data_IF_225612847331
#
_entry.id   IF_225612847331
#
_cell.length_a   1.000
_cell.length_b   1.000
_cell.length_c   1.000
_cell.angle_alpha   90.00
_cell.angle_beta   90.00
_cell.angle_gamma   90.00
#
_symmetry.space_group_name_H-M   'P 1'
#
loop_
_entity.id
_entity.type
_entity.pdbx_description
1 polymer ?
#
# COMPACT_ATOMS: atom_id res chain seq x y z
N UNK A 1 3.66 -6.49 1.07
CA UNK A 1 3.62 -7.11 2.02
C UNK A 1 4.32 -7.99 2.40
N UNK A 2 4.35 -9.43 1.14
CA UNK A 2 5.68 -10.64 1.49
C UNK A 2 7.39 -9.54 1.41
N UNK A 3 7.52 -9.00 0.64
CA UNK A 3 8.63 -8.35 -0.07
C UNK A 3 9.27 -7.14 1.23
N UNK A 4 8.37 -6.52 1.82
CA UNK A 4 8.20 -5.49 3.04
C UNK A 4 8.85 -6.42 4.34
N UNK A 5 8.20 -7.60 4.86
CA UNK A 5 8.18 -8.63 5.77
C UNK A 5 9.73 -9.03 5.37
N UNK A 6 10.22 -9.35 3.80
CA UNK A 6 11.79 -10.63 3.46
C UNK A 6 12.66 -8.95 3.84
N UNK A 7 12.38 -7.27 3.55
CA UNK A 7 13.57 -6.72 3.65
C UNK A 7 13.85 -6.20 5.23
N UNK A 8 12.57 -6.33 6.06
CA UNK A 8 12.65 -6.05 7.51
C UNK A 8 13.39 -7.21 8.05
N UNK A 9 12.92 -8.34 7.55
CA UNK A 9 13.92 -9.69 8.34
C UNK A 9 15.30 -9.87 7.98
N UNK A 10 15.61 -9.16 6.59
CA UNK A 10 16.65 -9.47 6.18
C UNK A 10 17.34 -8.70 7.14
N UNK A 11 16.80 -7.31 7.21
CA UNK A 11 17.54 -5.91 7.84
C UNK A 11 18.22 -6.73 9.38
N UNK A 12 17.04 -7.26 9.89
CA UNK A 12 16.87 -8.06 11.31
C UNK A 12 18.24 -8.77 11.55
N UNK A 13 17.90 -9.95 10.67
CA UNK A 13 18.84 -10.36 10.57
C UNK A 13 20.49 -10.32 10.21
N UNK A 14 20.72 -9.43 9.01
CA UNK A 14 21.99 -8.50 8.68
C UNK A 14 22.42 -8.59 10.28
N UNK A 15 21.73 -7.38 10.86
CA UNK A 15 22.46 -6.77 12.50
C UNK A 15 22.62 -7.77 12.89
N UNK A 16 21.59 -8.89 13.35
CA UNK A 16 22.60 -10.17 13.93
C UNK A 16 23.54 -10.71 13.74
N UNK A 17 23.69 -11.47 12.73
CA UNK A 17 24.61 -11.86 12.25
C UNK A 17 26.10 -10.89 12.17
N UNK A 18 25.88 -9.60 11.51
CA UNK A 18 27.25 -8.70 12.29
C UNK A 18 27.55 -8.60 13.01
N UNK A 19 26.55 -8.41 14.37
CA UNK A 19 27.12 -7.80 16.16
C UNK A 19 27.43 -9.46 16.06
N UNK A 20 26.61 -10.54 15.50
CA UNK A 20 27.56 -11.89 16.42
C UNK A 20 28.98 -12.73 15.79
N UNK A 21 29.39 -12.12 14.38
CA UNK A 21 30.27 -11.96 13.15
C UNK A 21 31.08 -11.47 14.22
N UNK A 22 31.28 -9.67 14.19
CA UNK A 22 31.96 -8.68 14.72
C UNK A 22 32.08 -9.29 16.27
N UNK A 23 31.63 -10.24 17.05
CA UNK A 23 32.37 -10.65 18.13
C UNK A 23 32.90 -11.86 18.48
N UNK A 24 33.03 -12.25 17.20
CA UNK A 24 33.36 -13.90 16.90
C UNK A 24 34.59 -13.62 16.87
N UNK A 25 35.29 -14.76 18.28
CA UNK A 25 37.29 -14.47 18.72
C UNK A 25 37.62 -15.64 18.32
N UNK A 26 38.61 -15.89 17.54
CA UNK A 26 39.31 -17.90 17.43
C UNK A 26 40.57 -17.37 17.78
N UNK A 27 40.75 -17.96 19.31
CA UNK A 27 42.08 -17.82 19.71
C UNK A 27 42.65 -16.95 20.29
N UNK A 28 41.53 -16.07 21.17
CA UNK A 28 41.56 -15.14 21.80
C UNK A 28 41.82 -13.76 21.21
N UNK A 29 42.15 -13.79 20.03
CA UNK A 29 42.54 -12.52 18.72
C UNK A 29 41.26 -12.34 17.79
N UNK A 30 40.64 -10.99 17.57
CA UNK A 30 39.47 -11.08 16.91
C UNK A 30 39.53 -10.88 15.46
N UNK A 31 38.81 -12.19 14.72
CA UNK A 31 39.08 -12.93 12.83
C UNK A 31 38.98 -11.75 12.03
N UNK A 32 38.09 -10.70 12.83
CA UNK A 32 38.19 -9.12 11.85
C UNK A 32 37.89 -8.24 12.85
N UNK A 33 38.92 -7.43 12.69
CA UNK A 33 39.14 -5.78 13.64
C UNK A 33 38.11 -5.25 12.58
N UNK A 34 37.03 -5.10 12.79
CA UNK A 34 36.64 -3.76 12.79
C UNK A 34 36.95 -2.43 13.33
N UNK A 35 36.94 -1.37 11.82
CA UNK A 35 37.13 0.41 13.20
C UNK A 35 36.41 0.34 14.10
N UNK A 36 36.86 0.77 15.16
CA UNK A 36 35.85 1.48 16.02
C UNK A 36 34.69 1.91 16.00
N UNK A 37 34.81 2.74 14.31
CA UNK A 37 33.60 3.68 14.46
C UNK A 37 32.74 3.44 13.52
N UNK A 38 33.00 1.98 12.97
CA UNK A 38 31.97 1.03 11.87
C UNK A 38 30.73 0.39 12.58
N UNK A 39 30.49 0.18 14.00
CA UNK A 39 29.53 -0.60 14.10
C UNK A 39 28.23 1.03 14.59
N UNK A 40 29.17 1.89 14.60
CA UNK A 40 28.31 3.15 14.71
C UNK A 40 27.18 4.04 13.45
N UNK A 41 28.64 3.57 12.79
CA UNK A 41 28.02 4.63 11.04
C UNK A 41 26.79 3.47 11.01
N UNK A 42 27.62 2.35 10.79
CA UNK A 42 26.08 1.11 10.15
C UNK A 42 24.92 1.38 10.61
N UNK A 43 24.95 1.85 12.22
CA UNK A 43 23.26 2.27 12.45
C UNK A 43 22.58 3.52 12.08
N UNK A 44 23.92 4.51 12.25
CA UNK A 44 23.12 6.10 12.34
C UNK A 44 23.04 6.58 10.79
N UNK A 45 24.00 5.94 10.20
CA UNK A 45 23.47 6.09 8.55
C UNK A 45 22.31 5.56 7.98
N UNK A 46 21.54 4.33 8.04
CA UNK A 46 20.39 4.10 7.63
C UNK A 46 19.84 4.56 8.53
N UNK A 47 19.32 4.76 9.85
CA UNK A 47 18.49 5.77 10.85
C UNK A 47 18.32 6.86 9.88
N UNK A 48 19.18 8.14 10.24
CA UNK A 48 19.18 8.81 9.24
C UNK A 48 18.46 9.01 8.10
N UNK A 49 18.98 8.20 6.93
CA UNK A 49 18.18 7.93 5.66
C UNK A 49 16.70 7.37 5.97
N UNK A 50 15.85 6.80 6.78
CA UNK A 50 14.43 6.30 7.80
C UNK A 50 14.32 7.61 7.86
N UNK A 51 14.50 8.71 8.41
CA UNK A 51 14.01 10.10 9.51
C UNK A 51 13.98 10.98 7.99
N UNK A 52 14.53 10.91 6.86
CA UNK A 52 14.25 11.72 6.00
C UNK A 52 13.31 11.63 4.37
N UNK A 53 12.21 11.64 4.79
CA UNK A 53 11.26 11.33 3.88
C UNK A 53 11.37 12.56 2.45
N UNK A 54 11.96 12.96 2.44
CA UNK A 54 12.40 13.79 1.44
C UNK A 54 13.83 13.20 0.05
N UNK A 55 14.29 11.68 0.34
CA UNK A 55 15.40 11.37 -0.40
C UNK A 55 15.21 10.58 -1.60
N UNK A 56 13.84 10.26 -1.54
CA UNK A 56 13.20 9.17 -2.41
C UNK A 56 12.76 8.91 -3.48
N UNK A 57 13.64 9.87 -4.39
CA UNK A 57 13.55 9.09 -6.14
C UNK A 57 14.98 9.50 -6.65
N UNK A 58 15.08 11.14 -7.06
CA UNK A 58 16.70 11.55 -7.31
C UNK A 58 18.03 11.54 -6.66
N UNK A 59 17.67 10.87 -5.06
CA UNK A 59 18.67 11.34 -4.16
C UNK A 59 19.55 9.65 -3.79
N UNK A 60 18.75 8.84 -4.36
CA UNK A 60 19.51 7.29 -3.91
C UNK A 60 21.15 7.20 -4.31
N UNK A 61 21.21 7.58 -5.73
CA UNK A 61 22.57 7.49 -6.10
C UNK A 61 23.48 8.64 -4.87
N UNK A 62 22.86 10.13 -4.96
CA UNK A 62 23.36 10.76 -4.02
C UNK A 62 23.48 10.52 -3.06
N UNK A 63 22.74 9.34 -2.19
CA UNK A 63 23.15 9.25 -0.77
C UNK A 63 24.00 7.76 -0.58
N UNK A 64 23.93 7.29 -1.85
CA UNK A 64 25.34 6.34 -2.27
C UNK A 64 26.27 7.17 -1.95
N UNK A 65 26.61 8.28 -2.69
CA UNK A 65 28.14 8.92 -2.89
C UNK A 65 28.34 9.10 -1.55
N UNK A 66 27.57 9.90 -1.15
CA UNK A 66 27.48 10.51 0.53
C UNK A 66 27.87 9.89 1.61
N UNK A 67 27.11 8.44 1.61
CA UNK A 67 27.31 7.58 2.49
C UNK A 67 28.99 6.88 2.32
N UNK A 68 29.05 6.78 1.69
CA UNK A 68 30.55 5.79 0.57
C UNK A 68 31.47 7.35 0.89
N UNK A 69 31.13 7.93 0.76
CA UNK A 69 32.49 9.92 0.68
C UNK A 69 32.46 9.80 1.95
N UNK A 70 31.29 9.97 2.83
CA UNK A 70 31.31 10.22 4.24
C UNK A 70 32.46 8.89 5.29
N UNK A 71 32.22 7.64 4.99
CA UNK A 71 33.11 6.84 5.48
C UNK A 71 34.60 6.71 4.78
N UNK A 72 34.89 6.57 3.62
CA UNK A 72 36.35 7.31 3.10
C UNK A 72 36.86 8.14 3.71
N UNK A 73 36.12 9.57 4.30
CA UNK A 73 36.63 10.53 4.36
C UNK A 73 36.69 10.29 6.10
N UNK A 74 36.16 9.62 6.58
CA UNK A 74 36.60 9.39 7.94
C UNK A 74 37.24 7.94 8.67
N UNK A 75 37.56 7.47 7.26
CA UNK A 75 38.53 6.42 7.34
C UNK A 75 39.95 6.81 7.10
N UNK A 76 40.04 7.99 6.29
CA UNK A 76 41.20 8.96 5.86
C UNK A 76 41.63 10.04 7.38
N UNK A 77 40.85 10.68 7.54
CA UNK A 77 40.81 11.27 8.84
C UNK A 77 41.60 10.70 10.36
N UNK A 78 40.96 9.32 10.68
CA UNK A 78 41.02 8.92 11.87
C UNK A 78 42.19 7.85 11.77
N UNK A 79 42.05 7.03 11.01
CA UNK A 79 43.53 5.83 10.43
C UNK A 79 44.54 6.64 9.41
N UNK A 80 45.85 7.43 10.27
CA UNK A 80 46.61 7.45 8.85
C UNK A 80 47.60 6.58 8.76
N UNK A 81 47.64 5.46 9.57
CA UNK A 81 48.43 4.07 9.49
C UNK A 81 48.25 3.41 8.60
N UNK A 82 46.39 3.29 8.04
CA UNK A 82 45.76 2.53 6.75
C UNK A 82 46.78 2.51 5.57
N UNK A 83 47.46 1.55 5.49
CA UNK A 83 48.36 1.38 4.55
C UNK A 83 47.45 0.35 3.58
N UNK A 84 47.62 0.67 2.10
CA UNK A 84 46.71 0.02 0.82
C UNK A 84 47.37 -1.03 0.36
N UNK A 85 49.09 -1.21 0.82
CA UNK A 85 49.62 -2.53 0.48
C UNK A 85 49.25 -3.68 1.62
N UNK A 86 48.90 -3.33 2.71
CA UNK A 86 48.68 -4.33 3.96
C UNK A 86 47.46 -5.09 3.59
N UNK A 87 47.41 -6.52 2.91
CA UNK A 87 46.16 -7.34 2.59
C UNK A 87 45.38 -7.44 3.82
N UNK A 88 45.54 -7.29 5.36
CA UNK A 88 44.40 -7.43 6.34
C UNK A 88 43.79 -6.30 6.17
N UNK A 89 44.03 -5.14 6.16
CA UNK A 89 43.42 -3.77 5.76
C UNK A 89 42.87 -3.61 4.73
N UNK A 90 43.40 -4.52 3.78
CA UNK A 90 42.29 -4.15 2.38
C UNK A 90 41.15 -5.03 2.38
N UNK A 91 41.33 -5.88 3.02
CA UNK A 91 40.28 -6.98 3.25
C UNK A 91 39.36 -6.62 3.97
N UNK A 92 39.31 -6.19 5.28
CA UNK A 92 38.99 -5.62 6.23
C UNK A 92 38.04 -4.43 5.56
N UNK A 93 38.39 -3.39 4.68
CA UNK A 93 37.68 -2.09 3.94
C UNK A 93 36.62 -3.03 3.17
N UNK A 94 37.33 -4.03 2.38
CA UNK A 94 36.36 -4.35 1.18
C UNK A 94 35.16 -5.13 2.04
N UNK A 95 35.07 -5.71 3.05
CA UNK A 95 34.17 -6.55 3.71
C UNK A 95 33.16 -4.83 4.28
N UNK A 96 33.62 -4.03 4.69
CA UNK A 96 33.43 -2.78 5.67
C UNK A 96 32.35 -2.43 4.83
N UNK A 97 32.94 -1.99 3.22
CA UNK A 97 31.85 -1.19 2.09
C UNK A 97 31.07 -2.74 1.74
N UNK A 98 31.49 -3.61 1.73
CA UNK A 98 30.10 -4.15 1.33
C UNK A 98 29.17 -4.67 2.54
N UNK A 99 29.28 -4.46 3.79
CA UNK A 99 28.36 -4.36 4.71
C UNK A 99 27.45 -3.18 4.35
N UNK A 100 27.96 -1.79 4.46
CA UNK A 100 27.31 -0.62 4.46
C UNK A 100 26.70 -0.71 2.70
N UNK A 101 26.81 -1.57 1.86
CA UNK A 101 25.88 -1.48 0.71
C UNK A 101 24.86 -2.39 1.12
N UNK A 102 24.93 -3.55 1.43
CA UNK A 102 23.75 -4.51 1.48
C UNK A 102 22.76 -3.96 2.61
N UNK A 103 23.23 -3.05 3.41
CA UNK A 103 22.60 -2.40 4.32
C UNK A 103 21.45 -1.24 3.49
N UNK A 104 22.29 -0.26 3.10
CA UNK A 104 21.86 1.11 2.32
C UNK A 104 20.77 0.09 0.94
N UNK A 105 20.82 -1.31 0.74
CA UNK A 105 19.77 -1.45 -0.17
C UNK A 105 18.82 -2.16 0.32
N UNK A 106 18.56 -2.70 1.79
CA UNK A 106 17.61 -3.32 1.99
C UNK A 106 16.60 -2.10 3.09
N UNK A 107 17.44 -0.72 3.01
CA UNK A 107 17.19 0.56 3.90
C UNK A 107 15.85 1.00 2.24
N UNK A 108 16.57 0.90 1.12
CA UNK A 108 16.16 1.99 -0.35
C UNK A 108 14.79 1.00 -0.33
N UNK A 109 15.17 -0.55 -0.50
CA UNK A 109 13.83 -1.67 -0.60
C UNK A 109 12.33 -1.11 0.79
N UNK A 110 13.21 -0.99 1.97
CA UNK A 110 12.05 -0.72 2.80
C UNK A 110 11.40 0.63 2.41
N UNK A 111 12.30 1.69 2.15
CA UNK A 111 11.42 3.14 2.05
C UNK A 111 10.67 3.09 1.04
N UNK A 112 10.94 2.04 -0.75
CA UNK A 112 9.89 2.36 -1.24
C UNK A 112 8.87 1.29 -1.16
N UNK A 113 8.91 0.46 -0.26
CA UNK A 113 7.88 -0.25 0.26
C UNK A 113 6.63 0.59 1.39
N UNK A 114 7.32 1.15 1.69
CA UNK A 114 6.48 2.07 2.71
C UNK A 114 5.52 3.17 1.91
N UNK A 115 6.29 3.94 0.99
CA UNK A 115 5.36 4.77 0.37
C UNK A 115 4.19 4.02 -0.70
N UNK A 116 4.83 2.60 -1.07
CA UNK A 116 3.17 1.80 -1.46
C UNK A 116 2.28 1.72 -0.32
N UNK A 117 2.75 1.08 0.79
CA UNK A 117 1.60 1.31 1.89
C UNK A 117 1.10 2.63 2.28
N UNK A 118 1.77 3.60 2.20
CA UNK A 118 1.07 5.22 2.74
C UNK A 118 -0.10 5.01 1.56
N UNK A 119 0.70 5.46 -0.06
CA UNK A 119 -0.05 5.75 -1.51
C UNK A 119 -1.47 4.75 -1.49
N UNK A 120 -1.53 3.40 -0.61
CA UNK A 120 -2.45 2.64 -0.44
C UNK A 120 -3.33 3.02 -0.06
N UNK A 121 -2.79 2.95 1.59
CA UNK A 121 -3.47 3.55 2.84
C UNK A 121 -3.97 4.80 2.00
N UNK A 122 -3.40 6.22 1.57
CA UNK A 122 -4.23 7.23 1.20
C UNK A 122 -5.02 7.13 0.57
N UNK A 123 -5.38 6.13 -0.67
CA UNK A 123 -6.06 5.63 -1.70
C UNK A 123 -6.92 5.00 -0.90
N UNK A 124 -6.94 4.28 0.43
CA UNK A 124 -8.02 4.13 0.81
C UNK A 124 -8.65 5.13 1.68
N UNK A 125 -7.82 5.56 2.83
CA UNK A 125 -9.01 6.46 3.71
C UNK A 125 -9.11 8.14 2.98
N UNK A 126 -8.75 8.31 1.89
CA UNK A 126 -9.08 9.49 1.32
C UNK A 126 -10.35 8.93 0.05
N UNK A 127 -11.20 9.74 0.53
CA UNK A 127 -12.12 9.42 -0.65
C UNK A 127 -12.48 9.85 -1.56
N UNK A 128 -12.76 9.42 -2.52
CA UNK A 128 -12.53 10.15 -4.18
C UNK A 128 -13.36 11.74 -3.70
N UNK A 129 -12.06 12.66 -3.50
CA UNK A 129 -12.59 14.02 -3.38
C UNK A 129 -13.09 14.73 -4.80
N UNK A 130 -14.43 14.07 -4.92
CA UNK A 130 -14.89 14.80 -5.89
C UNK A 130 -15.10 16.09 -5.80
N UNK A 131 -13.99 17.10 -6.26
CA UNK A 131 -14.00 18.29 -6.88
C UNK A 131 -14.72 19.42 -5.72
N UNK A 132 -15.01 19.30 -4.39
CA UNK A 132 -15.51 20.26 -3.52
C UNK A 132 -15.14 20.98 -2.49
N UNK A 133 -13.45 20.84 -2.16
CA UNK A 133 -12.72 21.22 -0.83
C UNK A 133 -11.57 21.91 -1.50
N UNK A 134 -11.48 23.49 -1.98
CA UNK A 134 -10.59 24.38 -2.69
C UNK A 134 -9.55 24.50 -0.91
N UNK A 135 -8.60 24.86 -2.04
CA UNK A 135 -7.97 25.13 -0.92
C UNK A 135 -7.66 27.08 -0.60
N UNK A 136 -7.69 27.93 0.18
CA UNK A 136 -7.54 29.38 -0.54
C UNK A 136 -6.29 29.81 -1.15
N UNK A 137 -5.45 29.19 -0.46
CA UNK A 137 -3.89 29.67 -0.83
C UNK A 137 -3.23 28.69 -2.00
N UNK A 138 -3.90 27.64 -2.41
CA UNK A 138 -3.71 26.90 -3.44
C UNK A 138 -4.80 27.81 -4.80
N UNK A 139 -5.92 27.55 -4.54
CA UNK A 139 -7.29 27.55 -5.34
C UNK A 139 -7.56 29.38 -5.63
N UNK A 140 -6.66 30.32 -5.06
CA UNK A 140 -7.54 31.97 -5.33
C UNK A 140 -8.35 32.35 -6.34
N UNK A 141 -7.34 31.68 -7.49
CA UNK A 141 -7.94 32.11 -8.61
C UNK A 141 -9.40 31.42 -9.35
N UNK A 142 -9.75 30.75 -8.86
CA UNK A 142 -11.13 29.86 -8.93
C UNK A 142 -12.06 30.87 -8.16
N UNK A 143 -11.47 31.02 -6.57
CA UNK A 143 -12.47 31.95 -5.89
C UNK A 143 -12.52 33.16 -6.92
N UNK A 144 -11.30 33.97 -7.09
CA UNK A 144 -11.56 34.80 -7.91
C UNK A 144 -12.73 35.04 -9.39
N UNK A 145 -12.43 34.08 -9.99
CA UNK A 145 -13.32 33.85 -11.28
C UNK A 145 -14.39 34.13 -11.18
N UNK A 146 -14.95 33.39 -9.86
CA UNK A 146 -16.61 33.58 -9.38
C UNK A 146 -17.37 34.75 -9.34
N UNK A 147 -15.77 35.71 -8.41
CA UNK A 147 -16.75 36.92 -8.05
C UNK A 147 -16.72 37.65 -9.48
N UNK A 148 -15.78 37.57 -10.08
CA UNK A 148 -15.38 38.21 -11.45
C UNK A 148 -17.13 38.36 -12.15
N UNK A 149 -17.18 36.40 -12.38
CA UNK A 149 -18.78 36.13 -13.39
C UNK A 149 -19.21 36.81 -12.16
N UNK A 150 -20.05 36.85 -11.12
CA UNK A 150 -21.02 37.73 -10.27
C UNK A 150 -21.04 38.64 -11.07
N UNK A 151 -19.92 39.22 -10.90
CA UNK A 151 -20.23 41.24 -11.49
C UNK A 151 -19.98 41.09 -12.44
N UNK A 152 -19.98 40.41 -13.70
CA UNK A 152 -20.14 40.46 -15.17
C UNK A 152 -21.59 39.93 -15.60
N UNK A 153 -22.19 38.88 -14.87
CA UNK A 153 -23.25 38.65 -15.09
C UNK A 153 -24.49 39.05 -14.22
N UNK A 154 -24.14 39.75 -12.79
CA UNK A 154 -25.48 40.43 -12.15
C UNK A 154 -26.48 39.54 -11.28
N UNK A 155 -25.30 38.51 -10.95
CA UNK A 155 -25.68 37.58 -10.57
C UNK A 155 -25.12 37.86 -8.53
N UNK A 156 -25.51 37.93 -7.34
CA UNK A 156 -25.27 37.96 -6.20
C UNK A 156 -24.21 36.65 -5.95
N UNK A 157 -23.04 37.18 -5.26
CA UNK A 157 -21.98 35.81 -4.33
C UNK A 157 -22.35 35.95 -3.25
N UNK A 158 -22.46 34.90 -2.25
CA UNK A 158 -22.62 35.00 -1.08
C UNK A 158 -21.38 34.10 -0.20
N UNK A 159 -21.26 34.40 1.13
CA UNK A 159 -19.97 33.37 1.43
C UNK A 159 -20.59 33.22 3.03
N UNK A 160 -19.99 32.35 3.33
CA UNK A 160 -20.71 31.59 4.67
C UNK A 160 -18.88 30.85 5.52
N UNK A 161 -18.80 31.37 6.95
CA UNK A 161 -17.62 31.18 7.67
C UNK A 161 -18.03 29.58 8.23
N UNK A 162 -17.88 28.74 8.31
CA UNK A 162 -18.16 27.77 9.29
C UNK A 162 -16.81 27.32 9.87
N UNK A 163 -16.91 27.55 11.28
CA UNK A 163 -15.79 27.04 12.54
C UNK A 163 -16.40 26.24 13.01
N UNK A 164 -15.85 25.07 13.37
CA UNK A 164 -15.97 23.65 14.28
C UNK A 164 -15.44 24.46 15.70
N UNK A 165 -15.83 24.17 17.07
CA UNK A 165 -16.01 24.64 18.20
C UNK A 165 -14.94 23.66 19.06
N UNK A 166 -14.51 23.86 20.05
CA UNK A 166 -13.34 22.91 21.08
C UNK A 166 -13.68 21.53 21.03
N UNK A 167 -15.02 21.40 20.64
CA UNK A 167 -15.20 20.00 20.68
C UNK A 167 -15.22 18.87 20.04
N UNK A 168 -14.08 19.91 18.73
CA UNK A 168 -13.39 18.31 18.21
C UNK A 168 -12.30 17.49 18.78
N UNK A 169 -11.99 18.25 19.71
CA UNK A 169 -10.55 17.57 20.28
C UNK A 169 -11.41 16.61 21.64
N UNK A 170 -12.74 16.83 21.83
CA UNK A 170 -13.42 15.41 22.37
C UNK A 170 -13.42 14.71 21.99
N UNK A 171 -13.79 14.69 20.44
CA UNK A 171 -14.44 13.89 19.70
C UNK A 171 -13.77 12.22 19.24
N UNK A 172 -12.35 12.05 19.67
CA UNK A 172 -12.06 10.83 19.59
C UNK A 172 -12.52 9.77 21.02
N UNK A 173 -13.41 10.21 22.10
CA UNK A 173 -14.05 9.47 23.09
C UNK A 173 -15.37 9.54 22.36
N UNK A 174 -15.69 10.08 21.39
CA UNK A 174 -17.45 10.50 21.26
C UNK A 174 -17.54 9.42 20.60
N UNK A 175 -19.35 8.99 20.28
CA UNK A 175 -19.89 7.88 19.80
C UNK A 175 -19.60 8.06 18.44
N UNK A 176 -19.39 9.64 18.31
CA UNK A 176 -18.81 9.81 16.36
C UNK A 176 -18.18 9.05 15.73
N UNK A 177 -17.18 9.51 16.76
CA UNK A 177 -16.16 8.98 16.40
C UNK A 177 -15.54 7.21 16.32
N UNK A 178 -16.14 6.78 17.06
CA UNK A 178 -16.42 5.29 16.98
C UNK A 178 -17.13 4.70 16.08
N UNK A 179 -18.33 5.72 15.41
CA UNK A 179 -19.35 5.38 14.35
C UNK A 179 -17.82 5.48 13.00
N UNK A 180 -17.75 6.87 12.92
CA UNK A 180 -16.37 6.84 11.84
C UNK A 180 -15.03 5.69 11.75
N UNK A 181 -14.62 5.28 13.42
CA UNK A 181 -14.11 4.05 12.94
C UNK A 181 -14.77 2.50 12.54
N UNK A 182 -15.74 2.36 13.00
CA UNK A 182 -16.64 1.31 12.48
C UNK A 182 -16.76 1.66 11.08
N UNK A 183 -17.48 2.64 10.45
CA UNK A 183 -16.98 2.58 9.17
C UNK A 183 -16.63 2.72 8.26
N UNK A 184 -15.32 3.24 8.76
CA UNK A 184 -13.51 2.79 7.82
C UNK A 184 -13.40 1.65 7.96
N UNK A 185 -13.98 1.01 9.12
CA UNK A 185 -13.43 -0.70 9.53
C UNK A 185 -14.10 -1.48 8.08
N UNK A 186 -16.04 -1.05 8.13
CA UNK A 186 -16.85 -1.55 7.56
C UNK A 186 -15.89 -1.53 6.11
N UNK A 187 -15.67 -0.18 5.22
CA UNK A 187 -15.59 0.12 4.32
C UNK A 187 -14.07 -0.80 4.20
N UNK A 188 -12.96 -1.07 4.51
CA UNK A 188 -12.00 -1.21 4.44
C UNK A 188 -12.33 -2.75 4.47
N UNK A 189 -13.04 -3.45 4.71
CA UNK A 189 -13.79 -4.88 5.10
C UNK A 189 -14.26 -5.13 3.51
N UNK A 190 -14.94 -4.54 3.02
CA UNK A 190 -15.39 -4.32 1.75
C UNK A 190 -14.80 -4.38 0.98
N UNK A 191 -13.90 -3.07 0.73
CA UNK A 191 -12.43 -3.10 -0.21
C UNK A 191 -11.82 -4.36 -0.24
N UNK A 192 -11.75 -5.33 0.91
CA UNK A 192 -10.83 -6.62 1.04
C UNK A 192 -11.08 -6.95 0.44
N UNK A 193 -12.68 -7.52 0.89
CA UNK A 193 -13.53 -8.59 -0.42
C UNK A 193 -13.88 -8.43 -1.19
N UNK A 194 -13.82 -7.47 -1.73
CA UNK A 194 -13.88 -7.14 -3.07
C UNK A 194 -12.66 -7.08 -4.38
N UNK A 195 -11.27 -6.73 -3.72
CA UNK A 195 -9.82 -7.47 -4.00
C UNK A 195 -9.74 -8.61 -3.51
N UNK A 196 -10.28 -9.49 -2.86
CA UNK A 196 -10.11 -10.59 -2.95
C UNK A 196 -10.71 -11.82 -4.15
N UNK A 197 -11.85 -10.80 -4.21
CA UNK A 197 -13.24 -11.22 -4.66
C UNK A 197 -12.20 -11.04 -6.48
N UNK A 198 -11.98 -10.45 -6.72
CA UNK A 198 -11.09 -9.91 -8.46
C UNK A 198 -9.86 -10.44 -8.02
N UNK A 199 -9.21 -11.32 -7.23
CA UNK A 199 -7.92 -12.00 -7.35
C UNK A 199 -8.25 -13.30 -7.53
N UNK A 200 -9.66 -14.05 -7.29
CA UNK A 200 -9.70 -15.45 -6.81
C UNK A 200 -10.52 -14.95 -8.49
N UNK A 201 -11.39 -14.06 -8.78
CA UNK A 201 -12.32 -14.61 -10.15
C UNK A 201 -11.20 -14.18 -11.42
N UNK A 202 -10.38 -13.67 -11.15
CA UNK A 202 -9.31 -13.68 -12.42
C UNK A 202 -8.48 -14.66 -12.93
N UNK A 203 -8.46 -15.95 -12.02
CA UNK A 203 -8.27 -17.44 -12.22
C UNK A 203 -9.32 -18.06 -12.65
N UNK A 204 -10.42 -17.66 -12.81
CA UNK A 204 -11.67 -18.81 -12.95
C UNK A 204 -12.57 -17.84 -14.18
N UNK A 205 -12.65 -16.67 -14.16
CA UNK A 205 -12.87 -16.14 -15.76
C UNK A 205 -12.65 -15.92 -16.75
N UNK A 206 -13.43 -15.86 -17.97
CA UNK A 206 -12.15 -15.16 -19.46
C UNK A 206 -12.13 -13.81 -19.35
N UNK A 207 -10.74 -13.47 -19.99
CA UNK A 207 -10.64 -12.38 -20.41
C UNK A 207 -12.00 -11.31 -21.03
N UNK A 208 -12.47 -11.96 -21.68
CA UNK A 208 -14.00 -11.45 -22.28
C UNK A 208 -14.99 -11.22 -21.20
N UNK A 209 -14.46 -11.92 -20.16
CA UNK A 209 -16.08 -11.61 -19.22
C UNK A 209 -15.81 -10.12 -18.24
N UNK A 210 -16.66 -9.88 -17.91
CA UNK A 210 -16.94 -8.30 -17.33
C UNK A 210 -17.14 -8.33 -16.04
N UNK A 211 -17.01 -7.36 -14.71
CA UNK A 211 -16.89 -7.43 -13.19
C UNK A 211 -17.67 -6.01 -13.24
N UNK A 212 -18.31 -5.79 -12.80
CA UNK A 212 -19.30 -4.58 -12.39
C UNK A 212 -19.88 -4.64 -10.90
N UNK A 213 -19.29 -3.29 -10.25
CA UNK A 213 -19.77 -3.26 -9.28
C UNK A 213 -21.24 -2.60 -9.46
N UNK A 214 -22.23 -3.01 -8.31
CA UNK A 214 -22.98 -2.16 -7.84
C UNK A 214 -23.26 -1.25 -7.13
N UNK A 215 -24.24 -0.15 -7.12
CA UNK A 215 -24.41 0.63 -6.36
C UNK A 215 -24.74 0.11 -4.97
N UNK A 216 -25.34 -0.81 -4.99
CA UNK A 216 -25.66 -1.72 -3.44
C UNK A 216 -24.55 -2.38 -3.11
N UNK A 217 -24.34 -1.71 -2.02
CA UNK A 217 -23.07 -2.05 -1.30
C UNK A 217 -23.29 -4.16 -0.84
N UNK A 218 -22.11 -4.65 -0.92
CA UNK A 218 -21.83 -5.95 -1.58
C UNK A 218 -22.64 -6.93 -2.60
N UNK A 219 -22.97 -6.28 -3.75
CA UNK A 219 -23.28 -6.98 -4.89
C UNK A 219 -22.07 -6.55 -6.12
N UNK A 220 -22.28 -7.69 -6.54
CA UNK A 220 -21.35 -7.33 -8.19
C UNK A 220 -21.72 -8.68 -9.37
N UNK A 221 -21.95 -7.53 -10.65
CA UNK A 221 -22.70 -8.35 -11.40
C UNK A 221 -21.24 -8.58 -12.54
N UNK A 222 -21.36 -10.11 -12.82
CA UNK A 222 -20.29 -10.93 -13.66
C UNK A 222 -21.19 -11.16 -15.09
N UNK A 223 -20.71 -10.37 -16.07
CA UNK A 223 -21.03 -10.78 -17.68
C UNK A 223 -19.98 -11.60 -17.99
N UNK A 224 -20.54 -12.82 -18.73
CA UNK A 224 -19.96 -13.42 -19.33
C UNK A 224 -20.32 -13.42 -20.49
N UNK A 225 -19.75 -13.00 -21.37
CA UNK A 225 -20.57 -13.63 -23.09
C UNK A 225 -19.58 -14.66 -23.57
N UNK A 226 -20.67 -15.07 -24.43
CA UNK A 226 -20.31 -16.20 -25.17
C UNK A 226 -20.71 -18.01 -24.11
N UNK A 227 -21.22 -17.46 -22.94
CA UNK A 227 -21.53 -18.53 -21.86
C UNK A 227 -23.13 -18.79 -22.12
N UNK A 228 -23.16 -19.75 -22.62
CA UNK A 228 -24.59 -20.94 -22.54
C UNK A 228 -25.46 -20.86 -20.98
N UNK A 229 -26.84 -20.51 -21.46
CA UNK A 229 -27.60 -20.60 -20.07
C UNK A 229 -27.19 -22.15 -18.97
N UNK A 230 -26.81 -22.91 -19.69
CA UNK A 230 -26.97 -24.50 -19.26
C UNK A 230 -25.31 -24.26 -18.09
N UNK A 231 -24.39 -23.53 -18.69
CA UNK A 231 -22.92 -23.50 -18.50
C UNK A 231 -22.78 -22.43 -17.16
N UNK A 232 -24.02 -21.39 -16.77
CA UNK A 232 -23.88 -20.43 -15.91
C UNK A 232 -24.02 -21.27 -14.49
N UNK A 233 -24.79 -22.21 -14.12
CA UNK A 233 -25.15 -23.00 -13.05
C UNK A 233 -23.63 -23.66 -12.19
N UNK A 234 -22.88 -24.08 -13.17
CA UNK A 234 -21.48 -24.89 -13.04
C UNK A 234 -20.32 -23.75 -12.84
N UNK A 235 -20.28 -22.50 -13.52
CA UNK A 235 -19.53 -21.86 -13.13
C UNK A 235 -19.86 -20.88 -11.50
N UNK A 236 -21.13 -20.63 -11.40
CA UNK A 236 -21.73 -20.29 -10.19
C UNK A 236 -21.44 -21.37 -8.92
N UNK A 237 -21.91 -22.93 -9.22
CA UNK A 237 -20.77 -23.78 -8.14
C UNK A 237 -19.60 -23.76 -7.88
N UNK A 238 -18.80 -23.31 -8.99
CA UNK A 238 -17.47 -23.29 -9.14
C UNK A 238 -16.57 -21.91 -8.26
N UNK A 239 -17.55 -20.91 -8.44
CA UNK A 239 -17.06 -19.47 -7.57
C UNK A 239 -17.50 -20.16 -6.54
N UNK A 240 -18.83 -20.42 -6.02
CA UNK A 240 -19.07 -20.73 -4.18
C UNK A 240 -18.11 -21.39 -3.57
N UNK A 241 -17.83 -22.47 -4.27
CA UNK A 241 -16.56 -23.38 -3.24
C UNK A 241 -15.50 -22.79 -3.36
N UNK A 242 -14.79 -21.87 -4.38
CA UNK A 242 -13.99 -21.49 -4.74
C UNK A 242 -13.90 -20.23 -3.13
N UNK A 243 -14.61 -19.32 -2.92
CA UNK A 243 -14.95 -18.20 -2.18
C UNK A 243 -15.25 -19.38 -0.71
N UNK A 244 -15.46 -20.32 -0.53
CA UNK A 244 -15.78 -21.09 0.27
C UNK A 244 -14.36 -21.49 0.89
N UNK A 245 -13.29 -21.73 0.16
CA UNK A 245 -12.01 -22.58 0.58
C UNK A 245 -11.04 -21.61 0.74
N UNK A 246 -11.31 -20.36 -0.13
CA UNK A 246 -10.14 -19.27 -0.15
C UNK A 246 -10.38 -18.07 0.95
N UNK A 247 -11.57 -17.66 1.34
CA UNK A 247 -12.12 -16.87 1.93
C UNK A 247 -12.88 -17.21 3.20
N UNK A 248 -13.72 -18.29 3.57
CA UNK A 248 -14.77 -19.07 4.51
C UNK A 248 -15.38 -18.15 4.41
N UNK A 249 -16.20 -17.69 3.15
CA UNK A 249 -17.16 -16.61 3.08
C UNK A 249 -18.32 -17.83 2.43
N UNK A 250 -19.88 -17.80 2.81
CA UNK A 250 -20.74 -17.85 1.93
C UNK A 250 -20.85 -16.80 0.97
N UNK A 251 -21.04 -17.64 -0.42
CA UNK A 251 -21.58 -16.44 -1.56
C UNK A 251 -22.98 -17.31 -2.51
N UNK A 252 -24.00 -15.96 -2.69
CA UNK A 252 -25.13 -16.38 -3.34
C UNK A 252 -25.01 -16.13 -4.80
N UNK A 253 -25.42 -17.38 -5.93
CA UNK A 253 -25.01 -16.31 -7.39
C UNK A 253 -26.33 -16.38 -7.59
N UNK A 254 -27.09 -15.64 -8.42
CA UNK A 254 -28.42 -15.99 -9.08
C UNK A 254 -27.78 -15.41 -10.65
N UNK A 255 -28.49 -16.45 -11.39
CA UNK A 255 -27.68 -16.43 -12.69
C UNK A 255 -29.11 -16.14 -13.48
N UNK A 256 -28.96 -15.48 -14.98
CA UNK A 256 -29.97 -15.32 -15.81
C UNK A 256 -28.96 -15.04 -17.25
N UNK A 257 -30.05 -16.03 -18.39
CA UNK A 257 -29.36 -15.72 -19.49
C UNK A 257 -30.12 -14.97 -20.54
N UNK A 258 -29.19 -14.40 -21.68
CA UNK A 258 -30.10 -14.20 -22.88
C UNK A 258 -30.03 -15.04 -24.04
N UNK A 259 -31.00 -15.02 -24.79
CA UNK A 259 -32.32 -13.90 -24.77
C UNK A 259 -33.42 -14.86 -24.01
N UNK A 260 -33.13 -16.22 -23.30
CA UNK A 260 -33.92 -16.76 -23.16
C UNK A 260 -34.88 -16.19 -21.44
N UNK A 261 -33.92 -15.45 -20.48
CA UNK A 261 -34.67 -14.98 -19.18
C UNK A 261 -35.36 -13.31 -19.43
N UNK A 262 -34.50 -13.11 -20.60
CA UNK A 262 -35.17 -11.52 -21.05
C UNK A 262 -34.90 -11.05 -22.06
N UNK A 263 -35.10 -10.06 -22.69
CA UNK A 263 -34.79 -9.66 -23.96
C UNK A 263 -34.01 -8.07 -23.36
N UNK A 264 -33.95 -7.45 -22.52
CA UNK A 264 -33.46 -6.27 -22.20
C UNK A 264 -32.51 -6.64 -21.16
N UNK A 265 -31.13 -6.25 -20.74
CA UNK A 265 -30.68 -6.08 -19.61
C UNK A 265 -31.09 -5.81 -18.40
N UNK A 266 -32.03 -5.21 -18.33
CA UNK A 266 -33.00 -4.42 -17.32
C UNK A 266 -34.08 -6.16 -16.61
N UNK A 267 -34.56 -6.70 -17.77
CA UNK A 267 -34.81 -8.10 -17.67
C UNK A 267 -33.98 -8.92 -16.75
N UNK A 268 -32.73 -9.22 -17.73
CA UNK A 268 -31.88 -9.92 -17.24
C UNK A 268 -31.49 -9.92 -15.54
N UNK A 269 -31.09 -8.49 -15.19
CA UNK A 269 -30.98 -8.07 -13.91
C UNK A 269 -31.99 -8.52 -12.71
N UNK A 270 -33.38 -8.16 -13.11
CA UNK A 270 -34.78 -8.80 -12.26
C UNK A 270 -34.42 -9.99 -11.85
N UNK A 271 -34.40 -10.91 -13.49
CA UNK A 271 -34.03 -12.41 -13.10
C UNK A 271 -33.21 -12.57 -12.32
N UNK A 272 -31.72 -12.34 -12.43
CA UNK A 272 -30.80 -12.63 -11.82
C UNK A 272 -31.03 -12.42 -10.39
N UNK A 273 -31.60 -11.21 -9.65
CA UNK A 273 -31.85 -10.91 -8.48
C UNK A 273 -32.92 -11.89 -7.46
N UNK A 274 -34.28 -12.34 -8.46
CA UNK A 274 -35.10 -13.09 -7.82
C UNK A 274 -33.98 -14.76 -7.90
N UNK A 275 -33.10 -14.83 -9.19
CA UNK A 275 -32.95 -16.24 -8.71
C UNK A 275 -31.64 -16.01 -7.62
N UNK A 276 -31.04 -15.08 -7.61
CA UNK A 276 -30.72 -14.40 -6.07
C UNK A 276 -31.30 -14.93 -4.94
N UNK A 277 -32.11 -14.69 -4.59
CA UNK A 277 -33.31 -13.99 -3.44
C UNK A 277 -33.38 -15.77 -3.19
N UNK A 278 -33.76 -16.62 -4.12
CA UNK A 278 -33.96 -18.13 -4.30
C UNK A 278 -32.81 -18.84 -3.60
N UNK A 279 -31.47 -18.50 -4.16
CA UNK A 279 -30.13 -19.17 -4.00
C UNK A 279 -29.72 -18.94 -2.30
N UNK A 280 -30.45 -17.70 -1.65
CA UNK A 280 -30.35 -17.50 0.01
C UNK A 280 -30.78 -18.02 0.76
N UNK A 281 -32.45 -18.57 -0.13
CA UNK A 281 -33.33 -19.37 0.90
C UNK A 281 -32.64 -21.00 1.24
N UNK A 282 -32.03 -20.95 -0.08
CA UNK A 282 -31.29 -22.78 -0.03
C UNK A 282 -29.92 -22.98 0.61
N UNK A 283 -29.57 -21.89 1.45
CA UNK A 283 -28.04 -21.88 1.47
C UNK A 283 -28.25 -21.82 3.28
N UNK A 284 -29.64 -21.84 3.80
CA UNK A 284 -30.11 -22.00 4.82
C UNK A 284 -30.78 -23.10 5.87
#
# INVERSE_FOLDING_TARGET
>A
MKSYLYSVVGLILFYGLFFWGANYKVGGTEVINFQSFFPVFIVLLPLSLLFLPFVKKYFTGIAFLLGFGTYLVFTLLITPEFNLMNKIDLLTLVIEVFCLTAVLLLIIDIAHQNDLLENLIQSFVTPPTQHKLLSITEDQSLIDNEFYRGRRFGYPVSTMVISFGDDVNKLENSIPFQLLVNDLQQWIKQRYVFFRFTKVMGKLIRKSDMIVQMEESNKLLLICPDTPADNLPILATKIQRKFKESLNLDVACGTASFPDDGSTFRALMLKADESLVNAFQTSK
#
